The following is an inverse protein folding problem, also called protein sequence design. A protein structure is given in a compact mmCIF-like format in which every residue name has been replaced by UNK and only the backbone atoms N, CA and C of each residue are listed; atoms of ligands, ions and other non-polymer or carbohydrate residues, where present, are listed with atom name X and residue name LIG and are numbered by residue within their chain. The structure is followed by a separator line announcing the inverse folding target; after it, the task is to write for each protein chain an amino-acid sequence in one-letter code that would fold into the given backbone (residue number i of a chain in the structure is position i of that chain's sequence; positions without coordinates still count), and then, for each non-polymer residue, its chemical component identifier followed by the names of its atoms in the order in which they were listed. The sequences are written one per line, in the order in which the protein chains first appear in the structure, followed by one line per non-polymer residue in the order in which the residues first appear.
data_IF_691970952764
#
_entry.id   IF_691970952764
#
_cell.length_a   1.000
_cell.length_b   1.000
_cell.length_c   1.000
_cell.angle_alpha   90.00
_cell.angle_beta   90.00
_cell.angle_gamma   90.00
#
_symmetry.space_group_name_H-M   'P 1'
#
loop_
_entity.id
_entity.type
_entity.pdbx_description
1 polymer ?
#
# COMPACT_ATOMS: atom_id res chain seq x y z
N UNK A 1 23.16 1.03 -13.54
CA UNK A 1 21.68 1.82 -13.60
C UNK A 1 21.35 1.17 -12.19
N UNK A 2 20.75 1.95 -11.07
CA UNK A 2 20.83 1.58 -9.80
C UNK A 2 19.61 0.54 -9.66
N UNK A 3 20.03 -0.25 -8.58
CA UNK A 3 19.21 -1.77 -7.95
C UNK A 3 17.97 -1.32 -7.58
N UNK A 4 16.84 -1.47 -8.27
CA UNK A 4 15.63 -1.28 -7.65
C UNK A 4 15.06 -2.05 -6.76
N UNK A 5 15.06 -1.68 -5.31
CA UNK A 5 14.62 -2.26 -4.31
C UNK A 5 13.22 -2.66 -3.92
N UNK A 6 12.37 -1.30 -4.33
CA UNK A 6 10.98 -0.90 -3.88
C UNK A 6 10.14 -0.48 -5.50
N UNK A 7 9.46 -1.07 -5.61
CA UNK A 7 7.90 -1.07 -6.65
C UNK A 7 7.11 -0.62 -5.98
N UNK A 8 6.67 0.73 -5.71
CA UNK A 8 5.20 1.30 -5.43
C UNK A 8 4.32 1.25 -6.58
N UNK A 9 2.69 0.33 -5.94
CA UNK A 9 1.96 1.21 -6.75
C UNK A 9 0.63 1.45 -6.12
N UNK A 10 0.37 2.57 -7.09
CA UNK A 10 -0.75 2.97 -6.74
C UNK A 10 -1.81 2.46 -7.28
N UNK A 11 -3.15 2.40 -7.13
CA UNK A 11 -4.57 2.01 -7.42
C UNK A 11 -5.24 2.90 -6.94
N UNK A 12 -6.90 2.28 -7.69
CA UNK A 12 -8.15 3.31 -7.48
C UNK A 12 -9.28 2.02 -6.79
N UNK A 13 -9.04 1.31 -6.11
CA UNK A 13 -9.82 0.48 -5.68
C UNK A 13 -10.70 0.05 -6.89
N UNK A 14 -11.18 -0.16 -7.89
CA UNK A 14 -11.62 -0.77 -9.07
C UNK A 14 -10.93 -1.63 -9.35
N UNK A 15 -12.03 -2.93 -9.62
CA UNK A 15 -11.22 -4.14 -10.30
C UNK A 15 -10.66 -3.80 -11.48
N UNK A 16 -10.51 -3.44 -12.59
CA UNK A 16 -10.15 -3.00 -13.75
C UNK A 16 -8.59 -2.64 -13.24
N UNK A 17 -8.38 -1.82 -12.18
CA UNK A 17 -7.15 -1.35 -11.56
C UNK A 17 -6.41 -1.76 -11.37
N UNK A 18 -7.03 -2.60 -10.30
CA UNK A 18 -6.33 -3.53 -9.67
C UNK A 18 -5.93 -4.84 -10.12
N UNK A 19 -6.57 -5.08 -11.12
CA UNK A 19 -6.15 -6.09 -12.30
C UNK A 19 -4.60 -5.84 -13.11
N UNK A 20 -4.96 -4.32 -13.26
CA UNK A 20 -3.40 -3.96 -14.14
C UNK A 20 -1.74 -3.70 -12.72
N UNK A 21 -2.40 -3.50 -11.54
CA UNK A 21 -1.32 -3.86 -10.83
C UNK A 21 -0.75 -5.04 -10.11
N UNK A 22 -1.94 -5.77 -10.45
CA UNK A 22 -1.58 -7.34 -10.73
C UNK A 22 -0.39 -7.64 -11.29
N UNK A 23 -1.07 -7.70 -12.59
CA UNK A 23 0.00 -7.84 -13.63
C UNK A 23 1.03 -7.04 -13.50
N UNK A 24 1.37 -5.99 -13.41
CA UNK A 24 2.33 -5.55 -13.28
C UNK A 24 3.52 -5.87 -12.30
N UNK A 25 2.46 -6.10 -11.10
CA UNK A 25 3.81 -6.88 -10.41
C UNK A 25 3.91 -8.29 -10.81
N UNK A 26 3.17 -9.31 -11.19
CA UNK A 26 3.39 -10.57 -11.70
C UNK A 26 4.86 -10.18 -12.85
N UNK A 27 4.44 -9.38 -13.71
CA UNK A 27 5.45 -9.12 -15.11
C UNK A 27 6.69 -8.84 -14.52
N UNK A 28 6.81 -7.61 -13.41
CA UNK A 28 8.34 -7.47 -12.67
C UNK A 28 8.99 -8.67 -11.78
N UNK A 29 7.90 -9.07 -11.18
CA UNK A 29 8.20 -10.62 -10.27
C UNK A 29 9.37 -11.69 -11.28
N UNK A 30 8.47 -12.08 -12.14
CA UNK A 30 9.20 -12.95 -13.63
C UNK A 30 10.91 -12.78 -13.69
N UNK A 31 10.39 -11.15 -14.00
CA UNK A 31 11.97 -10.27 -14.43
C UNK A 31 13.19 -10.67 -13.21
N UNK A 32 12.67 -10.08 -12.35
CA UNK A 32 13.94 -9.93 -11.31
C UNK A 32 12.53 -10.29 -9.76
N UNK A 33 12.64 -11.53 -9.21
CA UNK A 33 11.81 -11.68 -8.21
C UNK A 33 11.71 -10.67 -6.72
N UNK A 34 10.63 -10.86 -6.23
CA UNK A 34 10.10 -9.90 -4.97
C UNK A 34 10.11 -11.16 -3.85
N UNK A 35 10.34 -10.38 -2.70
CA UNK A 35 10.93 -11.05 -1.64
C UNK A 35 9.66 -10.81 -0.29
N UNK A 36 9.26 -9.77 -0.82
CA UNK A 36 7.65 -9.68 -0.33
C UNK A 36 7.24 -8.64 -0.82
N UNK A 37 5.32 -8.97 -0.75
CA UNK A 37 4.22 -8.12 -1.09
C UNK A 37 4.07 -7.75 -0.06
N UNK A 38 3.63 -6.00 0.05
CA UNK A 38 3.41 -5.30 1.18
C UNK A 38 2.03 -4.59 0.68
N UNK A 39 0.91 -4.17 1.35
CA UNK A 39 -0.42 -4.67 1.04
C UNK A 39 -1.14 -3.30 2.28
N UNK A 40 -1.43 -2.43 1.56
CA UNK A 40 -2.34 -1.44 2.62
C UNK A 40 -3.34 -2.42 3.44
N UNK A 41 -4.73 -3.36 2.39
CA UNK A 41 -5.50 -3.95 2.39
C UNK A 41 -5.01 -4.72 3.67
N UNK A 42 -4.38 -5.28 4.15
CA UNK A 42 -3.81 -5.95 4.97
C UNK A 42 -3.56 -5.56 6.61
N UNK A 43 -3.58 -3.92 6.20
CA UNK A 43 -3.71 -3.43 7.87
C UNK A 43 -2.22 -3.46 8.45
N UNK A 44 -2.36 -4.02 10.22
CA UNK A 44 -1.13 -4.14 10.97
C UNK A 44 -0.39 -5.78 11.31
N UNK A 45 -1.31 -6.54 10.01
CA UNK A 45 -0.93 -8.30 9.97
C UNK A 45 0.19 -8.45 9.03
N UNK A 46 0.81 -9.07 9.61
CA UNK A 46 1.61 -10.10 8.49
C UNK A 46 1.36 -11.40 8.34
N UNK A 47 1.82 -12.09 7.41
CA UNK A 47 2.10 -13.60 6.74
C UNK A 47 2.35 -14.06 6.12
N UNK A 48 3.49 -14.27 6.67
CA UNK A 48 4.79 -15.13 6.04
C UNK A 48 4.55 -16.86 5.68
N UNK A 49 3.78 -17.17 5.64
CA UNK A 49 3.76 -18.54 5.19
C UNK A 49 2.39 -18.70 4.36
N UNK A 50 2.14 -19.58 3.21
CA UNK A 50 1.39 -20.14 2.75
C UNK A 50 0.26 -20.66 3.79
N UNK A 51 0.36 -21.29 4.68
CA UNK A 51 -0.31 -21.65 5.65
C UNK A 51 -1.41 -20.63 6.40
N UNK A 52 -0.95 -19.44 6.65
CA UNK A 52 -1.26 -18.75 7.58
C UNK A 52 -2.00 -17.21 6.52
N UNK A 53 -1.27 -17.51 4.95
CA UNK A 53 -2.05 -16.57 4.05
C UNK A 53 -3.80 -17.63 3.40
N UNK A 54 -3.47 -18.56 3.39
CA UNK A 54 -4.59 -19.40 3.52
C UNK A 54 -5.80 -19.30 4.40
N UNK A 55 -4.87 -19.27 6.21
CA UNK A 55 -6.02 -19.01 7.20
C UNK A 55 -6.69 -17.11 6.72
N UNK A 56 -5.50 -16.53 6.48
CA UNK A 56 -6.10 -15.53 6.38
C UNK A 56 -7.63 -14.97 5.39
N UNK A 57 -7.34 -15.59 4.37
CA UNK A 57 -8.19 -15.42 3.13
C UNK A 57 -9.82 -15.99 4.07
N UNK A 58 -9.61 -17.76 4.35
CA UNK A 58 -10.57 -17.94 4.79
C UNK A 58 -11.49 -17.10 5.99
N UNK A 59 -10.47 -16.44 6.78
CA UNK A 59 -11.00 -15.27 8.08
C UNK A 59 -11.23 -14.06 7.73
N UNK A 60 -11.03 -13.76 5.96
CA UNK A 60 -11.29 -12.36 5.48
C UNK A 60 -10.59 -11.28 6.22
N UNK A 61 -9.61 -11.61 6.75
CA UNK A 61 -9.21 -10.93 7.47
C UNK A 61 -8.05 -9.66 6.32
N UNK A 62 -8.99 -8.96 5.74
CA UNK A 62 -8.59 -7.40 4.83
C UNK A 62 -9.78 -6.40 5.30
N UNK A 63 -9.28 -5.28 4.60
CA UNK A 63 -10.36 -4.43 4.32
C UNK A 63 -10.72 -4.14 2.73
N UNK A 64 -10.29 -4.11 2.11
CA UNK A 64 -11.31 -3.97 0.84
C UNK A 64 -11.46 -5.44 0.21
N UNK A 65 -10.65 -6.24 -0.07
CA UNK A 65 -10.35 -7.27 -0.65
C UNK A 65 -9.25 -8.61 -0.76
N UNK A 66 -9.38 -9.89 -0.85
CA UNK A 66 -8.37 -10.63 -0.85
C UNK A 66 -7.14 -10.34 -2.05
N UNK A 67 -7.06 -9.57 -3.16
CA UNK A 67 -6.12 -9.46 -3.79
C UNK A 67 -4.69 -9.47 -3.64
N UNK A 68 -4.24 -8.99 -2.61
CA UNK A 68 -2.81 -8.84 -2.14
C UNK A 68 -2.65 -10.42 -1.41
N UNK A 69 -3.43 -10.88 -0.84
CA UNK A 69 -3.31 -12.01 -0.51
C UNK A 69 -3.04 -13.56 -1.37
N UNK A 70 -3.99 -13.17 -2.38
CA UNK A 70 -4.30 -14.58 -3.31
C UNK A 70 -2.72 -14.16 -4.41
N UNK A 71 -2.17 -12.87 -4.55
CA UNK A 71 -1.42 -12.57 -5.32
C UNK A 71 0.08 -12.95 -4.80
N UNK A 72 0.62 -12.42 -3.15
CA UNK A 72 0.84 -12.88 -2.34
C UNK A 72 1.42 -14.73 -2.61
N UNK A 73 0.37 -15.30 -2.47
CA UNK A 73 0.35 -16.59 -2.36
C UNK A 73 0.90 -17.68 -4.09
N UNK A 74 0.16 -16.58 -4.98
CA UNK A 74 0.56 -16.71 -6.51
C UNK A 74 1.78 -16.43 -6.60
N UNK A 75 2.51 -16.33 -5.75
CA UNK A 75 3.69 -15.21 -6.35
C UNK A 75 4.65 -16.27 -5.41
N UNK A 76 4.23 -17.15 -4.40
CA UNK A 76 5.16 -17.43 -3.38
C UNK A 76 5.71 -16.89 -2.25
N UNK A 77 5.38 -15.68 -2.28
CA UNK A 77 6.22 -14.73 -1.24
C UNK A 77 5.01 -14.58 -0.11
N UNK A 78 5.62 -13.78 0.98
CA UNK A 78 4.75 -13.43 2.20
C UNK A 78 4.21 -12.08 1.76
N UNK A 79 3.29 -11.88 2.13
CA UNK A 79 2.11 -10.41 2.43
C UNK A 79 2.07 -10.05 3.60
N UNK A 80 2.81 -8.45 3.49
CA UNK A 80 2.95 -7.82 4.66
C UNK A 80 2.16 -6.29 5.30
N UNK A 81 1.25 -6.29 5.90
CA UNK A 81 0.72 -5.68 6.00
C UNK A 81 1.11 -4.14 6.40
N UNK A 82 0.85 -2.64 6.16
CA UNK A 82 1.21 -1.66 5.94
C UNK A 82 0.62 -0.50 6.91
N UNK A 83 -0.06 -0.93 6.96
CA UNK A 83 -1.03 0.32 7.06
C UNK A 83 -1.83 -0.06 8.77
N UNK A 84 -2.26 0.81 9.38
CA UNK A 84 -3.02 1.14 10.48
C UNK A 84 -4.72 0.88 10.82
N UNK A 85 -5.02 0.61 11.36
CA UNK A 85 -6.70 -0.18 11.18
C UNK A 85 -6.90 0.36 13.07
N UNK A 86 -6.42 0.88 13.86
CA UNK A 86 -6.68 1.62 15.00
C UNK A 86 -7.81 2.27 15.00
N UNK A 87 -8.78 2.25 15.96
CA UNK A 87 -9.64 3.14 15.57
C UNK A 87 -9.30 4.72 16.38
N UNK A 88 -8.39 4.64 17.28
CA UNK A 88 -7.42 6.27 17.22
C UNK A 88 -6.74 6.50 16.43
N UNK A 89 -6.33 5.92 15.27
CA UNK A 89 -6.03 6.78 14.38
C UNK A 89 -7.21 7.78 13.59
N UNK A 90 -8.27 7.30 13.54
CA UNK A 90 -9.74 7.90 13.26
C UNK A 90 -10.43 8.52 13.98
N UNK A 91 -10.27 8.23 15.22
CA UNK A 91 -10.86 9.31 15.86
C UNK A 91 -10.88 10.65 15.77
N UNK A 92 -10.11 11.46 15.36
CA UNK A 92 -9.96 13.01 15.07
C UNK A 92 -10.23 13.28 14.14
N UNK A 93 -10.56 12.08 12.97
CA UNK A 93 -11.17 12.95 11.83
C UNK A 93 -12.64 13.73 11.90
N UNK A 94 -12.14 14.93 11.18
CA UNK A 94 -13.59 15.69 11.31
C UNK A 94 -14.52 14.91 10.09
N UNK A 95 -15.22 15.08 10.65
CA UNK A 95 -17.11 14.25 10.14
C UNK A 95 -17.97 15.77 9.87
N UNK A 96 -18.66 15.65 8.15
CA UNK A 96 -20.03 16.47 8.24
C UNK A 96 -21.29 16.34 9.02
N UNK A 97 -22.12 16.90 9.02
CA UNK A 97 -23.70 16.78 9.46
C UNK A 97 -24.20 15.16 9.37
N UNK A 98 -23.91 14.83 8.42
CA UNK A 98 -23.93 13.66 7.89
C UNK A 98 -23.33 11.79 8.55
N UNK A 99 -22.20 12.30 9.17
CA UNK A 99 -21.36 11.62 9.52
C UNK A 99 -20.31 11.34 8.59
N UNK A 100 -19.56 11.96 7.44
CA UNK A 100 -19.01 11.35 6.49
C UNK A 100 -18.10 12.82 6.84
N UNK A 101 -16.45 11.77 7.02
CA UNK A 101 -14.98 12.54 6.96
C UNK A 101 -15.19 13.14 5.86
N UNK A 102 -14.87 14.61 6.62
CA UNK A 102 -14.58 15.42 5.35
C UNK A 102 -13.06 16.34 5.59
N UNK A 103 -12.65 16.22 6.47
CA UNK A 103 -10.99 16.28 6.66
C UNK A 103 -9.83 14.76 7.28
N UNK A 104 -9.19 14.07 6.74
CA UNK A 104 -8.80 12.72 7.48
C UNK A 104 -7.25 13.12 7.03
N UNK A 105 -6.75 14.29 7.21
CA UNK A 105 -5.53 14.58 6.96
C UNK A 105 -4.62 14.09 8.25
N UNK A 106 -5.31 14.21 9.12
CA UNK A 106 -4.56 13.32 10.55
C UNK A 106 -4.45 12.43 10.39
N UNK A 107 -5.36 11.17 9.85
CA UNK A 107 -5.51 10.09 9.88
C UNK A 107 -4.50 8.80 8.66
N UNK A 108 -4.41 10.14 7.37
CA UNK A 108 -3.91 10.16 6.28
C UNK A 108 -2.16 10.17 6.70
N UNK A 109 -1.70 11.23 7.07
CA UNK A 109 -0.49 11.41 7.87
C UNK A 109 0.09 10.36 8.95
N UNK A 110 -0.45 9.88 9.50
CA UNK A 110 -0.29 8.85 10.59
C UNK A 110 -0.41 7.46 9.83
N UNK A 111 -1.32 6.55 8.88
CA UNK A 111 -0.97 5.49 8.09
C UNK A 111 -0.10 5.53 7.53
N UNK A 112 0.39 6.79 6.45
CA UNK A 112 1.55 7.09 6.13
C UNK A 112 2.77 6.70 6.26
N UNK A 113 2.82 7.57 7.69
CA UNK A 113 4.06 6.92 8.61
C UNK A 113 4.39 6.01 8.94
N UNK A 114 3.34 4.94 9.32
CA UNK A 114 3.21 3.75 9.29
C UNK A 114 4.02 2.89 7.59
N UNK A 115 3.18 3.58 6.82
CA UNK A 115 3.60 2.71 5.68
C UNK A 115 5.26 3.02 5.25
N UNK A 116 5.31 4.17 5.51
CA UNK A 116 6.97 4.45 5.65
C UNK A 116 8.42 3.61 6.42
N UNK A 117 7.47 3.60 7.30
CA UNK A 117 8.33 2.58 8.36
C UNK A 117 8.80 1.17 8.12
N UNK A 118 6.79 0.61 7.88
CA UNK A 118 6.65 -0.91 7.26
C UNK A 118 8.06 -1.10 5.73
N UNK A 119 7.95 -0.13 4.83
CA UNK A 119 8.36 0.22 3.45
C UNK A 119 9.55 0.03 3.62
N UNK A 120 10.65 0.82 4.84
CA UNK A 120 11.87 1.10 5.24
C UNK A 120 12.33 -0.40 5.71
N UNK A 121 12.09 -1.14 7.05
CA UNK A 121 11.93 -2.12 7.31
C UNK A 121 12.49 -3.27 6.43
N UNK A 122 11.48 -3.38 5.20
CA UNK A 122 11.44 -4.97 4.54
C UNK A 122 12.83 -4.40 2.98
N UNK A 123 12.34 -3.24 2.85
CA UNK A 123 13.71 -2.77 1.73
C UNK A 123 15.21 -3.20 2.14
N UNK A 124 15.06 -2.94 3.58
CA UNK A 124 16.25 -3.50 4.21
C UNK A 124 16.82 -5.20 4.10
N UNK A 125 15.68 -5.79 4.10
CA UNK A 125 15.85 -7.44 3.85
C UNK A 125 15.35 -7.99 2.60
N UNK A 126 14.85 -7.37 1.87
CA UNK A 126 14.90 -7.82 0.27
C UNK A 126 14.22 -6.86 -0.55
N UNK A 127 13.37 -7.22 -1.86
CA UNK A 127 13.08 -6.11 -2.61
C UNK A 127 11.62 -6.23 -2.44
N UNK A 128 10.65 -5.50 -2.59
CA UNK A 128 9.69 -5.18 -2.00
C UNK A 128 8.91 -4.70 -3.34
N UNK A 129 7.20 -5.10 -3.60
CA UNK A 129 6.69 -4.75 -3.93
C UNK A 129 5.33 -4.08 -3.27
N UNK A 130 5.12 -2.63 -3.44
CA UNK A 130 4.36 -2.53 -2.56
C UNK A 130 3.02 -2.10 -3.07
N UNK A 131 1.74 -2.59 -2.86
CA UNK A 131 0.41 -1.95 -3.04
C UNK A 131 -0.47 -1.06 -2.14
N UNK A 132 -0.62 -0.02 -2.77
CA UNK A 132 -1.57 0.69 -2.04
C UNK A 132 -2.81 2.18 -2.65
N UNK A 133 -3.60 2.49 -2.19
CA UNK A 133 -4.31 3.47 -2.95
C UNK A 133 -3.73 4.12 -3.73
N UNK A 134 -3.90 5.18 -4.53
CA UNK A 134 -3.35 6.27 -5.37
C UNK A 134 -3.06 7.43 -4.59
N UNK A 135 -4.05 7.68 -3.85
CA UNK A 135 -4.15 8.87 -2.78
C UNK A 135 -2.93 8.75 -2.18
N UNK A 136 -2.30 7.92 -1.57
CA UNK A 136 -1.93 8.02 -0.54
C UNK A 136 0.14 8.53 -1.42
N UNK A 137 -0.03 8.44 -2.70
CA UNK A 137 0.82 9.04 -3.81
C UNK A 137 0.61 10.23 -4.11
N UNK A 138 0.15 11.16 -3.35
CA UNK A 138 -0.88 12.62 -4.05
C UNK A 138 0.52 13.63 -4.12
N UNK A 139 1.07 13.91 -4.79
CA UNK A 139 2.10 15.28 -4.65
C UNK A 139 1.48 16.86 -4.58
N UNK A 140 0.31 16.54 -4.60
CA UNK A 140 -0.34 18.45 -3.91
C UNK A 140 -0.78 17.98 -2.88
N UNK A 141 -1.34 18.89 -2.32
CA UNK A 141 -1.92 19.45 -1.30
C UNK A 141 -3.46 19.57 -1.89
N UNK A 142 -4.39 18.69 -0.74
CA UNK A 142 -6.11 18.71 -0.54
C UNK A 142 -6.27 19.06 0.58
N UNK A 143 -7.68 19.44 0.33
CA UNK A 143 -8.51 19.91 1.88
C UNK A 143 -8.56 18.72 2.74
N UNK A 144 -8.95 17.99 2.03
CA UNK A 144 -9.35 16.32 2.57
C UNK A 144 -8.13 15.41 3.56
N UNK A 145 -7.10 15.22 2.50
CA UNK A 145 -5.71 14.57 2.69
C UNK A 145 -4.82 15.95 3.63
N UNK A 146 -4.85 16.93 3.56
CA UNK A 146 -3.70 17.44 4.10
C UNK A 146 -2.61 17.61 2.91
N UNK A 147 -1.43 18.05 2.76
CA UNK A 147 -0.29 18.25 1.97
C UNK A 147 0.35 17.00 1.25
N UNK A 148 1.18 17.18 0.27
CA UNK A 148 1.59 15.84 -0.41
C UNK A 148 1.89 14.61 0.87
N UNK A 149 1.73 13.98 0.02
CA UNK A 149 1.70 11.96 0.86
C UNK A 149 3.44 12.22 1.26
N UNK A 150 3.57 11.33 2.54
CA UNK A 150 4.80 11.19 3.50
C UNK A 150 5.84 9.87 2.40
N UNK A 151 4.79 9.44 2.17
CA UNK A 151 5.18 8.54 0.93
C UNK A 151 6.17 9.02 0.02
N UNK A 152 5.05 9.91 -1.24
CA UNK A 152 5.75 10.49 -2.01
C UNK A 152 7.15 11.34 -1.60
N UNK A 153 7.00 12.10 -0.51
CA UNK A 153 8.02 13.12 0.45
C UNK A 153 9.30 12.02 0.28
N UNK A 154 9.32 10.93 1.67
CA UNK A 154 10.30 10.51 1.71
C UNK A 154 11.07 9.51 0.58
N UNK A 155 10.58 9.04 -0.52
CA UNK A 155 11.16 8.38 -1.81
C UNK A 155 11.21 8.96 -3.05
N UNK A 156 10.36 9.80 -3.23
CA UNK A 156 10.65 10.77 -4.65
C UNK A 156 11.69 11.25 -5.21
N UNK A 157 12.86 10.85 -4.29
CA UNK A 157 14.46 11.05 -4.52
C UNK A 157 15.57 10.19 -4.34
N UNK A 158 14.60 8.95 -3.53
CA UNK A 158 15.12 7.35 -3.33
C UNK A 158 15.49 6.67 -5.24
N UNK A 159 16.48 6.49 -5.35
CA UNK A 159 17.02 5.83 -6.58
C UNK A 159 16.74 4.50 -6.50
N UNK A 160 16.64 4.16 -5.41
CA UNK A 160 16.10 2.62 -5.32
C UNK A 160 14.79 2.11 -5.30
N UNK A 161 14.31 3.23 -5.14
CA UNK A 161 12.41 2.73 -5.02
C UNK A 161 11.98 3.76 -6.74
N UNK A 162 10.67 2.74 -7.06
CA UNK A 162 9.95 3.11 -8.01
C UNK A 162 8.48 3.40 -8.09
N UNK A 163 7.88 4.03 -8.36
CA UNK A 163 6.45 4.83 -8.76
C UNK A 163 5.87 4.28 -9.83
N UNK A 164 4.65 3.49 -9.45
CA UNK A 164 3.67 3.46 -10.51
C UNK A 164 2.55 3.79 -10.35
N UNK A 165 2.09 5.07 -10.45
CA UNK A 165 0.94 6.00 -10.32
C UNK A 165 0.02 5.11 -11.15
N UNK A 166 -1.12 4.64 -10.89
CA UNK A 166 -2.44 4.77 -11.48
C UNK A 166 -2.60 5.68 -12.76
N UNK A 167 -3.00 5.47 -14.18
CA UNK A 167 -3.39 6.36 -15.20
C UNK A 167 -4.34 7.13 -14.57
N UNK A 168 -5.01 6.86 -13.79
CA UNK A 168 -6.16 7.95 -13.50
C UNK A 168 -6.06 8.86 -12.59
N UNK A 169 -4.73 8.62 -12.00
CA UNK A 169 -4.33 9.60 -10.87
C UNK A 169 -6.23 9.46 -9.36
N UNK A 170 -5.61 9.01 -8.26
CA UNK A 170 -6.71 9.05 -7.45
C UNK A 170 -6.47 11.11 -7.57
N UNK A 171 -5.61 11.28 -7.03
CA UNK A 171 -5.35 13.27 -6.58
C UNK A 171 -3.48 13.11 -7.23
N UNK A 172 -3.49 14.74 -8.32
CA UNK A 172 -2.11 14.83 -8.56
C UNK A 172 -1.19 15.03 -7.71
#
# INVERSE_FOLDING_TARGET
MTDIRVDIYGEIHTTADRNRVEWAIIDNHRKKPYDFLLCEELGPYEYHTAKAQDKALKEKMYSIGPMGLELAKKLGIPAIGIDDWSDATYAKDIKDKKGRAVNFSRSFYIREAKMVEKIKKYMAKGRCAVMLGDSHLRTTKTKELGGASLIWETFKDNPEVKFHRSPKREID
#
